data_IF_804684545980
#
_entry.id   IF_804684545980
#
_cell.length_a   1.000
_cell.length_b   1.000
_cell.length_c   1.000
_cell.angle_alpha   90.00
_cell.angle_beta   90.00
_cell.angle_gamma   90.00
#
_symmetry.space_group_name_H-M   'P 1'
#
loop_
_entity.id
_entity.type
_entity.pdbx_description
1 polymer ?
#
# COMPACT_ATOMS: atom_id res chain seq x y z
N UNK A 1 -11.79 -13.92 4.94
CA UNK A 1 -11.39 -14.49 5.98
C UNK A 1 -9.93 -13.47 5.64
N UNK A 2 -8.81 -13.69 6.67
CA UNK A 2 -7.47 -12.60 6.26
C UNK A 2 -6.49 -14.14 5.38
N UNK A 3 -5.40 -14.05 4.30
CA UNK A 3 -4.71 -15.27 3.88
C UNK A 3 -3.96 -15.44 4.66
N UNK A 4 -3.42 -14.67 5.63
CA UNK A 4 -2.01 -14.79 6.61
C UNK A 4 -2.36 -14.73 8.47
N UNK A 5 -2.22 -15.28 8.83
CA UNK A 5 -2.22 -15.51 10.46
C UNK A 5 -0.84 -14.85 10.75
N UNK A 6 -0.59 -14.32 12.23
CA UNK A 6 -0.13 -13.83 12.69
C UNK A 6 1.26 -15.05 12.71
N UNK A 7 0.91 -16.25 13.03
CA UNK A 7 2.02 -16.89 12.89
C UNK A 7 3.06 -17.19 11.56
N UNK A 8 2.21 -17.49 10.92
CA UNK A 8 2.50 -17.10 9.20
C UNK A 8 3.30 -15.71 9.44
N UNK A 9 2.66 -14.87 9.49
CA UNK A 9 3.84 -13.27 9.73
C UNK A 9 5.50 -13.32 10.13
N UNK A 10 5.46 -13.89 11.29
CA UNK A 10 6.73 -13.96 12.39
C UNK A 10 7.81 -15.35 11.95
N UNK A 11 7.06 -16.06 11.37
CA UNK A 11 8.03 -17.85 11.29
C UNK A 11 8.23 -18.18 9.61
N UNK A 12 7.83 -17.52 8.36
CA UNK A 12 7.44 -17.74 7.53
C UNK A 12 8.14 -16.24 6.72
N UNK A 13 7.43 -14.84 6.94
CA UNK A 13 7.41 -13.81 5.89
C UNK A 13 8.29 -12.99 7.12
N UNK A 14 9.12 -13.36 8.25
CA UNK A 14 9.65 -13.06 9.02
C UNK A 14 9.60 -11.54 9.27
N UNK A 15 8.19 -11.03 9.24
CA UNK A 15 7.87 -9.66 9.56
C UNK A 15 7.76 -9.10 11.01
N UNK A 16 8.58 -7.94 11.22
CA UNK A 16 8.74 -7.55 12.59
C UNK A 16 8.34 -6.06 12.93
N UNK A 17 7.32 -5.71 12.02
CA UNK A 17 6.43 -4.15 12.09
C UNK A 17 5.23 -4.16 12.81
N UNK A 18 4.87 -5.41 12.77
CA UNK A 18 3.24 -5.60 13.24
C UNK A 18 3.24 -6.26 14.37
N UNK A 19 2.75 -4.94 15.71
CA UNK A 19 2.06 -6.18 16.84
C UNK A 19 1.12 -7.17 16.37
N UNK A 20 1.13 -8.35 17.26
CA UNK A 20 -0.04 -9.54 17.26
C UNK A 20 -1.39 -9.24 17.66
N UNK A 21 -1.23 -8.38 18.13
CA UNK A 21 -2.69 -6.95 18.66
C UNK A 21 -3.26 -6.46 17.65
N UNK A 22 -2.58 -6.36 16.21
CA UNK A 22 -2.50 -5.28 15.43
C UNK A 22 -2.60 -5.96 14.27
N UNK A 23 -2.07 -7.26 14.02
CA UNK A 23 -2.00 -8.43 12.99
C UNK A 23 -3.73 -9.06 12.52
N UNK A 24 -4.19 -9.05 13.04
CA UNK A 24 -5.60 -9.67 11.88
C UNK A 24 -6.49 -8.48 11.50
N UNK A 25 -6.52 -6.79 11.90
CA UNK A 25 -6.82 -6.27 11.45
C UNK A 25 -6.10 -5.67 10.50
N UNK A 26 -4.96 -5.37 10.29
CA UNK A 26 -4.15 -5.27 8.98
C UNK A 26 -4.36 -6.76 8.11
N UNK A 27 -4.16 -7.46 8.60
CA UNK A 27 -4.75 -9.05 7.66
C UNK A 27 -5.74 -8.97 7.13
N UNK A 28 -6.64 -8.76 7.45
CA UNK A 28 -7.79 -8.80 6.71
C UNK A 28 -8.22 -7.67 5.91
N UNK A 29 -7.89 -6.59 6.37
CA UNK A 29 -7.32 -5.15 5.29
C UNK A 29 -7.00 -5.48 4.25
N UNK A 30 -5.98 -6.07 4.29
CA UNK A 30 -4.61 -6.38 3.29
C UNK A 30 -5.16 -7.33 2.60
N UNK A 31 -5.82 -8.37 2.89
CA UNK A 31 -6.34 -9.56 2.13
C UNK A 31 -8.08 -8.91 1.67
N UNK A 32 -8.61 -8.15 1.99
CA UNK A 32 -9.76 -7.44 0.99
C UNK A 32 -9.00 -6.47 -0.14
N UNK A 33 -8.19 -5.77 0.08
CA UNK A 33 -7.43 -5.60 -1.00
C UNK A 33 -6.85 -6.46 -2.10
N UNK A 34 -6.40 -7.56 -1.72
CA UNK A 34 -5.74 -8.43 -2.13
C UNK A 34 -6.75 -9.21 -3.30
N UNK A 35 -8.26 -9.32 -2.84
CA UNK A 35 -9.40 -10.02 -3.25
C UNK A 35 -9.89 -8.85 -3.89
N UNK A 36 -9.95 -7.50 -3.99
CA UNK A 36 -10.02 -6.56 -4.76
C UNK A 36 -9.31 -6.57 -6.27
N UNK A 37 -7.66 -6.41 -5.92
CA UNK A 37 -6.97 -6.32 -6.76
C UNK A 37 -6.53 -7.66 -7.99
N UNK A 38 -7.10 -8.74 -7.26
CA UNK A 38 -6.69 -9.81 -8.18
C UNK A 38 -7.94 -10.30 -8.30
N UNK A 39 -9.28 -9.61 -8.74
CA UNK A 39 -10.53 -9.61 -9.26
C UNK A 39 -11.04 -10.80 -8.82
N UNK A 40 -10.99 -11.14 -7.30
CA UNK A 40 -11.67 -12.41 -6.82
C UNK A 40 -10.72 -13.94 -7.29
N UNK A 41 -9.45 -14.03 -7.46
CA UNK A 41 -8.92 -14.93 -8.23
C UNK A 41 -7.89 -15.29 -6.91
N UNK A 42 -7.71 -14.63 -6.17
CA UNK A 42 -7.34 -14.72 -4.56
C UNK A 42 -7.50 -16.02 -4.26
N UNK A 43 -9.52 -15.69 -3.60
CA UNK A 43 -9.90 -16.59 -2.55
C UNK A 43 -10.07 -17.94 -3.18
N UNK A 44 -9.88 -18.48 -4.68
CA UNK A 44 -9.83 -19.61 -5.18
C UNK A 44 -8.58 -20.30 -4.99
N UNK A 45 -7.69 -19.44 -4.24
CA UNK A 45 -5.85 -19.80 -4.01
C UNK A 45 -5.88 -19.48 -2.90
N UNK A 46 -6.08 -19.44 -1.90
CA UNK A 46 -5.52 -18.83 -1.16
C UNK A 46 -4.62 -19.70 0.16
N UNK A 47 -3.84 -21.00 -0.72
CA UNK A 47 -3.15 -21.65 -0.01
C UNK A 47 -1.74 -21.54 -0.65
N UNK A 48 -1.41 -20.18 -1.43
CA UNK A 48 -0.16 -19.87 -2.20
C UNK A 48 0.50 -18.97 -1.41
N UNK A 49 1.29 -19.35 -1.26
CA UNK A 49 2.54 -18.73 0.22
C UNK A 49 2.58 -17.63 -0.84
N UNK A 50 2.46 -17.19 -2.11
CA UNK A 50 2.95 -15.68 -2.76
C UNK A 50 2.02 -15.10 -2.21
N UNK A 51 0.80 -15.53 -2.00
CA UNK A 51 -0.35 -14.43 -1.13
C UNK A 51 -0.32 -14.12 -0.15
N UNK A 52 -0.29 -15.16 0.84
CA UNK A 52 0.57 -14.64 2.22
C UNK A 52 1.47 -14.08 2.51
N UNK A 53 2.57 -14.28 1.78
CA UNK A 53 3.88 -13.16 1.24
C UNK A 53 3.25 -12.26 1.23
N UNK A 54 2.65 -11.66 0.33
CA UNK A 54 1.38 -10.09 -0.30
C UNK A 54 0.44 -9.51 0.99
N UNK A 55 0.17 -10.72 0.92
CA UNK A 55 -0.81 -10.49 2.56
C UNK A 55 -0.27 -9.65 3.84
N UNK A 56 0.79 -10.44 3.77
CA UNK A 56 1.90 -9.85 5.03
C UNK A 56 2.68 -7.94 4.40
N UNK A 57 3.03 -8.29 3.64
CA UNK A 57 3.65 -6.99 2.85
C UNK A 57 2.84 -6.00 3.00
N UNK A 58 1.69 -6.29 2.53
CA UNK A 58 0.37 -4.85 2.20
C UNK A 58 0.00 -4.88 3.31
N UNK A 59 -0.05 -6.08 4.44
CA UNK A 59 -0.36 -5.20 5.94
C UNK A 59 0.78 -4.56 7.00
N UNK A 60 1.84 -4.69 6.13
CA UNK A 60 3.07 -3.76 6.94
C UNK A 60 2.94 -1.86 6.09
N UNK A 61 2.71 -2.37 5.15
CA UNK A 61 2.56 -1.52 4.33
C UNK A 61 1.47 -0.24 4.77
N UNK A 62 0.37 -1.07 5.41
CA UNK A 62 -1.34 -0.41 6.21
C UNK A 62 -0.64 0.14 7.03
N UNK A 63 0.41 -0.28 8.12
CA UNK A 63 0.28 0.14 9.34
C UNK A 63 1.16 1.22 9.26
N UNK A 64 2.43 1.09 8.01
CA UNK A 64 2.62 2.91 8.19
C UNK A 64 2.19 3.38 7.52
N UNK A 65 1.36 3.40 6.59
CA UNK A 65 0.10 4.36 6.49
C UNK A 65 -0.55 4.91 7.69
N UNK A 66 -1.12 4.11 8.63
CA UNK A 66 -1.71 4.15 9.74
C UNK A 66 -1.10 4.88 10.91
N UNK A 67 0.15 5.04 11.10
CA UNK A 67 1.32 5.53 11.92
C UNK A 67 1.21 7.13 11.44
N UNK A 68 1.74 7.15 10.17
CA UNK A 68 1.84 8.75 8.94
C UNK A 68 0.39 9.19 9.41
N UNK A 69 -0.67 8.84 9.04
CA UNK A 69 -1.93 9.52 9.44
C UNK A 69 -2.21 10.12 10.87
N UNK A 70 -1.98 8.90 11.64
CA UNK A 70 -1.83 9.08 13.04
C UNK A 70 -0.91 10.34 13.58
N UNK A 71 0.60 10.62 13.03
CA UNK A 71 1.23 11.69 13.28
C UNK A 71 0.72 12.62 12.37
N UNK A 72 0.15 12.88 11.62
CA UNK A 72 -0.14 13.92 10.79
C UNK A 72 -1.07 14.76 11.59
N UNK A 73 -2.40 14.23 12.36
CA UNK A 73 -3.58 14.35 12.80
C UNK A 73 -3.03 14.96 14.04
N UNK A 74 -2.21 14.16 14.71
CA UNK A 74 -1.84 14.97 15.49
C UNK A 74 -0.76 16.41 15.66
N UNK A 75 0.05 16.46 14.45
CA UNK A 75 0.75 17.53 13.86
C UNK A 75 -0.32 18.94 13.51
N UNK A 76 -1.70 19.08 13.25
CA UNK A 76 -2.49 19.31 12.75
C UNK A 76 -3.36 19.48 14.02
N UNK A 77 -3.94 18.92 14.66
CA UNK A 77 -4.31 19.34 16.40
C UNK A 77 -3.07 19.98 16.83
N UNK A 78 -2.12 19.93 16.99
CA UNK A 78 -1.00 20.26 17.79
C UNK A 78 -0.83 21.93 17.23
N UNK A 79 -1.16 22.20 16.05
CA UNK A 79 -1.14 23.16 14.91
C UNK A 79 -2.58 24.44 15.14
N UNK A 80 -3.43 23.62 15.80
CA UNK A 80 -4.56 24.26 15.47
C UNK A 80 -4.47 24.97 17.19
N UNK A 81 -3.26 24.48 18.13
CA UNK A 81 -3.28 24.67 19.33
C UNK A 81 -2.41 26.01 19.85
N UNK A 82 -0.93 25.57 18.62
CA UNK A 82 0.38 26.81 18.74
C UNK A 82 -0.02 27.18 17.39
N UNK A 83 0.01 28.59 17.45
CA UNK A 83 0.59 29.49 16.46
C UNK A 83 1.91 28.94 15.70
N UNK A 84 1.47 27.83 14.50
CA UNK A 84 2.47 28.01 13.19
C UNK A 84 3.81 27.28 13.78
N UNK A 85 4.09 26.03 13.02
CA UNK A 85 5.55 25.74 12.84
C UNK A 85 6.73 26.72 12.61
N UNK A 86 7.57 27.26 12.87
CA UNK A 86 8.31 28.25 12.53
C UNK A 86 9.50 27.65 11.57
N UNK A 87 9.02 27.79 10.00
CA UNK A 87 9.66 27.25 8.77
C UNK A 87 11.34 27.24 8.27
N UNK A 88 11.62 29.17 9.08
CA UNK A 88 13.13 29.59 8.76
C UNK A 88 13.27 30.62 8.99
N UNK A 89 13.98 31.06 10.25
CA UNK A 89 14.54 32.21 10.71
C UNK A 89 15.50 32.84 10.24
N UNK A 90 15.96 34.04 9.60
CA UNK A 90 17.38 34.93 8.94
C UNK A 90 17.46 36.22 9.82
N UNK A 91 18.43 36.53 9.86
CA UNK A 91 18.74 37.60 10.87
C UNK A 91 19.08 38.21 10.11
N UNK A 92 18.30 39.65 9.95
CA UNK A 92 18.84 40.82 8.98
C UNK A 92 17.54 41.56 8.49
N UNK A 93 17.61 41.91 7.28
CA UNK A 93 16.26 42.00 6.04
C UNK A 93 15.40 41.44 6.76
N UNK A 94 14.51 41.58 7.89
CA UNK A 94 14.23 39.95 8.41
C UNK A 94 12.86 39.42 8.11
N UNK A 95 12.61 38.41 7.37
CA UNK A 95 11.27 37.87 6.90
C UNK A 95 11.12 36.57 7.78
N UNK A 96 9.79 36.57 8.10
CA UNK A 96 9.20 35.62 9.08
C UNK A 96 8.27 34.90 8.62
N UNK A 97 8.87 33.42 8.30
CA UNK A 97 7.81 32.80 7.17
C UNK A 97 7.35 31.46 8.68
N UNK A 98 5.84 31.00 8.25
CA UNK A 98 5.17 30.18 9.04
C UNK A 98 4.85 29.61 8.44
N UNK A 99 5.02 28.53 8.32
CA UNK A 99 4.39 27.43 7.21
C UNK A 99 3.06 26.95 8.19
N UNK A 100 1.76 27.05 7.49
CA UNK A 100 -0.12 26.44 8.02
C UNK A 100 0.40 25.57 8.77
N UNK A 101 -0.14 25.12 9.49
CA UNK A 101 -0.63 23.64 9.84
C UNK A 101 -1.28 23.20 8.75
N UNK A 102 -2.15 23.30 8.22
CA UNK A 102 -2.52 22.81 6.85
C UNK A 102 -1.91 22.31 5.80
N UNK A 103 -0.69 23.50 5.83
CA UNK A 103 0.01 22.66 4.64
C UNK A 103 0.49 21.20 4.97
N UNK A 104 1.04 21.15 6.26
CA UNK A 104 1.99 19.98 6.93
C UNK A 104 0.53 18.92 6.84
N UNK A 105 -0.30 19.16 7.03
CA UNK A 105 -1.42 18.24 6.83
C UNK A 105 -2.18 17.81 5.21
N UNK A 106 -1.69 18.93 4.50
CA UNK A 106 -2.24 18.48 3.26
C UNK A 106 -1.21 17.70 2.44
N UNK A 107 0.24 17.66 3.07
CA UNK A 107 1.52 17.17 2.37
C UNK A 107 1.39 15.65 2.82
N UNK A 108 1.08 15.72 4.26
CA UNK A 108 0.61 14.20 4.93
C UNK A 108 -0.52 13.55 4.23
N UNK A 109 -1.58 14.10 3.99
CA UNK A 109 -2.60 13.12 3.02
C UNK A 109 -2.36 12.80 1.80
N UNK A 110 -1.41 14.00 0.67
CA UNK A 110 -0.90 13.60 -0.56
C UNK A 110 0.38 12.37 -0.19
N UNK A 111 0.56 12.30 0.41
CA UNK A 111 1.55 11.02 0.89
C UNK A 111 1.03 9.57 1.68
N UNK A 112 -0.35 10.06 1.96
CA UNK A 112 -0.88 8.37 2.41
C UNK A 112 -1.27 8.16 1.15
N UNK A 113 -2.04 9.09 0.05
CA UNK A 113 -2.51 8.57 -0.90
C UNK A 113 -1.50 8.03 -1.69
N UNK A 114 -0.53 8.50 -1.43
CA UNK A 114 0.85 7.95 -2.87
C UNK A 114 1.14 6.58 -1.77
N UNK A 115 1.10 6.38 -0.75
CA UNK A 115 1.32 5.27 0.02
C UNK A 115 0.35 4.54 -0.29
N UNK A 116 -1.13 4.65 -0.63
CA UNK A 116 -1.76 3.40 -0.90
C UNK A 116 -2.28 3.30 -2.48
N UNK A 117 -1.03 3.70 -3.30
CA UNK A 117 -1.06 3.73 -4.42
C UNK A 117 0.42 2.32 -4.98
N UNK A 118 1.48 2.80 -3.44
CA UNK A 118 2.52 1.96 -3.77
C UNK A 118 1.45 0.35 -3.45
N UNK A 119 0.43 0.04 -2.75
CA UNK A 119 -0.15 -1.09 -2.39
C UNK A 119 0.11 -2.17 -3.70
N UNK A 120 -0.89 -1.53 -4.57
CA UNK A 120 -0.47 -2.36 -6.18
C UNK A 120 1.04 -2.86 -6.61
N UNK A 121 1.93 -1.56 -6.66
CA UNK A 121 3.17 -1.97 -7.00
C UNK A 121 3.68 -3.48 -5.56
N UNK A 122 3.62 -3.38 -4.14
CA UNK A 122 4.01 -4.42 -3.72
C UNK A 122 3.39 -5.66 -3.89
N UNK A 123 1.43 -6.03 -4.16
CA UNK A 123 1.12 -6.99 -4.98
C UNK A 123 1.54 -7.20 -5.68
N UNK A 124 2.09 -6.78 -6.94
CA UNK A 124 2.62 -6.90 -8.19
C UNK A 124 3.66 -7.56 -7.59
N UNK A 125 5.02 -7.30 -6.94
CA UNK A 125 6.28 -7.83 -6.53
C UNK A 125 5.81 -9.18 -6.38
N UNK A 126 4.81 -9.91 -5.51
CA UNK A 126 4.64 -10.77 -5.02
C UNK A 126 4.13 -11.87 -5.99
N UNK A 127 2.88 -11.22 -6.68
CA UNK A 127 2.16 -12.18 -7.19
C UNK A 127 2.19 -12.11 -8.62
N UNK A 128 2.95 -10.91 -9.31
CA UNK A 128 3.43 -10.81 -10.78
C UNK A 128 3.65 -12.30 -11.74
N UNK A 129 4.40 -13.26 -11.05
CA UNK A 129 4.65 -14.40 -11.62
C UNK A 129 3.14 -15.77 -11.59
N UNK A 130 2.33 -15.40 -10.52
CA UNK A 130 1.48 -16.45 -10.19
C UNK A 130 0.41 -16.60 -11.24
N UNK A 131 -0.08 -15.45 -11.93
CA UNK A 131 -1.08 -15.78 -12.82
C UNK A 131 -2.69 -14.84 -12.14
N UNK A 132 -2.34 -14.82 -11.29
CA UNK A 132 -3.72 -13.88 -10.08
C UNK A 132 -3.68 -12.57 -11.12
N UNK A 133 -2.69 -11.68 -11.17
CA UNK A 133 -3.07 -10.81 -11.46
C UNK A 133 -3.51 -10.45 -13.24
N UNK A 134 -4.51 -9.12 -13.56
CA UNK A 134 -4.89 -9.01 -14.66
C UNK A 134 -3.43 -8.88 -15.59
N UNK A 135 -3.33 -9.39 -16.37
CA UNK A 135 -2.03 -8.77 -17.65
C UNK A 135 -2.25 -8.68 -19.03
N UNK A 136 -3.39 -7.95 -18.99
CA UNK A 136 -4.04 -7.52 -20.24
C UNK A 136 -4.39 -8.58 -21.21
N UNK A 137 -5.03 -7.90 -22.02
CA UNK A 137 -5.18 -9.32 -23.47
C UNK A 137 -4.08 -9.27 -24.08
N UNK A 138 -2.85 -9.60 -23.77
CA UNK A 138 -1.64 -9.60 -24.48
C UNK A 138 -1.82 -10.19 -25.55
N UNK A 139 -1.65 -9.72 -26.40
CA UNK A 139 -1.45 -10.34 -28.37
C UNK A 139 -1.38 -11.76 -28.33
N UNK A 140 -2.42 -12.40 -28.68
CA UNK A 140 -2.41 -13.84 -29.44
C UNK A 140 -1.46 -13.64 -30.47
N UNK A 141 -0.08 -13.59 -30.67
CA UNK A 141 0.97 -14.61 -31.83
C UNK A 141 0.37 -15.68 -31.64
N UNK A 142 -0.07 -16.27 -32.73
CA UNK A 142 0.12 -18.20 -32.87
C UNK A 142 -1.14 -18.24 -33.16
N UNK A 143 -2.17 -17.72 -34.34
CA UNK A 143 -2.78 -18.59 -35.10
C UNK A 143 -2.91 -17.71 -36.43
N UNK A 144 -2.37 -17.58 -36.79
CA UNK A 144 -2.65 -17.45 -38.88
C UNK A 144 -3.22 -18.84 -39.47
N UNK A 145 -4.50 -18.40 -39.96
CA UNK A 145 -5.21 -19.55 -40.28
C UNK A 145 -4.22 -19.96 -41.53
N UNK A 146 -4.11 -21.43 -41.80
CA UNK A 146 -3.51 -21.69 -42.97
C UNK A 146 -3.88 -21.82 -44.59
N UNK A 147 -5.30 -21.08 -44.35
CA UNK A 147 -6.11 -20.93 -45.51
C UNK A 147 -6.18 -20.01 -46.18
N UNK A 148 -5.96 -18.74 -46.33
CA UNK A 148 -4.81 -17.71 -47.75
C UNK A 148 -3.66 -17.89 -47.92
N UNK A 149 -3.86 -18.92 -48.90
CA UNK A 149 -2.91 -19.04 -50.11
C UNK A 149 -3.88 -20.23 -50.94
N UNK A 150 -5.11 -20.01 -51.81
CA UNK A 150 -5.14 -20.27 -53.42
C UNK A 150 -6.34 -20.14 -53.27
N UNK A 151 -6.62 -19.57 -54.83
CA UNK A 151 -8.10 -19.56 -55.64
C UNK A 151 -7.78 -17.60 -55.41
#
# INVERSE_FOLDING_TARGET
>A
MAYADYRYYITTYLGTAIQEADFPRLSLRASSFLDYYTQGRAARNAGLDALKMACCAVAEQYQAIDAAQALAQKALSASVKSEGELQSQSVGSWSKTYRSGGDSAQQALSSARAAQASLGAIAQQYLGATGLLYRGRGCGYGYVPPYCDAL
#
